data_IF_514517131748
#
_entry.id   IF_514517131748
#
_cell.length_a   1.000
_cell.length_b   1.000
_cell.length_c   1.000
_cell.angle_alpha   90.00
_cell.angle_beta   90.00
_cell.angle_gamma   90.00
#
_symmetry.space_group_name_H-M   'P 1'
#
loop_
_entity.id
_entity.type
_entity.pdbx_description
1 polymer ?
#
# COMPACT_ATOMS: atom_id res chain seq x y z
N UNK A 1 11.67 19.93 -6.89
CA UNK A 1 10.46 19.30 -8.40
C UNK A 1 10.45 18.37 -6.87
N UNK A 2 8.75 17.78 -6.95
CA UNK A 2 8.32 16.80 -6.29
C UNK A 2 8.77 15.53 -7.03
N UNK A 3 8.68 14.35 -6.48
CA UNK A 3 9.47 13.30 -7.09
C UNK A 3 7.95 12.67 -8.38
N UNK A 4 8.29 12.22 -9.20
CA UNK A 4 7.26 12.03 -10.66
C UNK A 4 6.86 10.04 -10.28
N UNK A 5 5.29 10.46 -9.87
CA UNK A 5 4.68 8.90 -9.63
C UNK A 5 3.76 8.46 -10.21
N UNK A 6 4.07 7.55 -11.00
CA UNK A 6 3.23 6.87 -12.11
C UNK A 6 2.13 4.97 -11.53
N UNK A 7 1.13 5.29 -11.69
CA UNK A 7 0.49 3.88 -11.05
C UNK A 7 0.08 3.46 -12.10
N UNK A 8 -0.49 2.18 -12.26
CA UNK A 8 -0.96 1.60 -13.24
C UNK A 8 -1.69 0.03 -12.47
N UNK A 9 -3.08 0.35 -12.58
CA UNK A 9 -3.78 -0.67 -11.92
C UNK A 9 -4.24 -1.69 -12.82
N UNK A 10 -4.84 -1.30 -14.23
CA UNK A 10 -5.44 -2.26 -14.83
C UNK A 10 -4.25 -3.50 -15.40
N UNK A 11 -4.73 -4.68 -14.58
CA UNK A 11 -3.81 -5.74 -14.62
C UNK A 11 -2.78 -5.56 -13.52
N UNK A 12 -1.40 -5.91 -13.28
CA UNK A 12 -0.41 -5.99 -12.56
C UNK A 12 -0.08 -4.77 -11.95
N UNK A 13 -0.36 -4.73 -10.57
CA UNK A 13 0.03 -3.10 -9.67
C UNK A 13 1.32 -2.85 -9.98
N UNK A 14 1.60 -1.96 -10.82
CA UNK A 14 2.79 -0.88 -11.39
C UNK A 14 2.83 0.28 -10.82
N UNK A 15 4.38 0.38 -10.34
CA UNK A 15 4.36 1.66 -9.40
C UNK A 15 6.16 1.92 -10.62
N UNK A 16 6.34 3.32 -10.90
CA UNK A 16 7.03 4.18 -11.32
C UNK A 16 7.29 5.33 -10.44
N UNK A 17 8.57 5.42 -10.33
CA UNK A 17 9.22 6.95 -9.80
C UNK A 17 10.26 7.08 -10.19
N UNK A 18 10.40 8.88 -10.64
CA UNK A 18 10.79 9.35 -11.39
C UNK A 18 11.81 8.54 -12.81
N UNK A 19 10.87 7.80 -13.36
CA UNK A 19 11.19 7.11 -14.57
C UNK A 19 11.38 5.49 -14.24
N UNK A 20 12.09 5.03 -13.10
CA UNK A 20 12.34 3.85 -12.68
C UNK A 20 10.96 3.18 -12.14
N UNK A 21 10.84 1.63 -12.16
CA UNK A 21 10.39 1.03 -11.99
C UNK A 21 10.35 0.51 -10.42
N UNK A 22 9.56 0.66 -9.47
CA UNK A 22 9.41 -0.01 -8.01
C UNK A 22 9.59 -1.58 -8.45
N UNK A 23 10.08 -2.25 -8.47
CA UNK A 23 10.27 -3.90 -8.01
C UNK A 23 9.00 -4.13 -6.69
N UNK A 24 9.14 -6.24 -6.64
CA UNK A 24 8.37 -6.35 -5.87
C UNK A 24 9.34 -6.48 -4.47
N UNK A 25 10.96 -6.63 -4.58
CA UNK A 25 12.05 -6.15 -3.63
C UNK A 25 12.14 -4.92 -3.34
N UNK A 26 11.73 -3.83 -3.79
CA UNK A 26 11.94 -2.24 -3.70
C UNK A 26 10.47 -2.39 -2.15
N UNK A 27 9.93 -3.26 -1.92
CA UNK A 27 8.65 -2.71 -0.97
C UNK A 27 9.45 -3.30 0.19
N UNK A 28 9.33 -2.39 1.47
CA UNK A 28 9.48 -2.85 2.44
C UNK A 28 8.68 -4.28 3.10
N UNK A 29 7.55 -4.40 2.87
CA UNK A 29 6.63 -5.22 3.22
C UNK A 29 5.96 -6.19 1.98
N UNK A 30 5.10 -6.96 1.89
CA UNK A 30 4.39 -7.41 1.00
C UNK A 30 2.97 -6.26 1.06
N UNK A 31 2.60 -6.36 2.16
CA UNK A 31 1.11 -5.55 3.02
C UNK A 31 1.58 -3.63 2.73
N UNK A 32 2.92 -3.75 2.93
CA UNK A 32 2.84 -2.21 1.91
C UNK A 32 2.29 -1.96 0.56
N UNK A 33 2.70 -2.84 0.04
CA UNK A 33 2.33 -3.09 -1.67
C UNK A 33 0.70 -2.87 -1.54
N UNK A 34 0.31 -4.22 -1.09
CA UNK A 34 -1.47 -4.27 -0.59
C UNK A 34 -1.89 -3.25 -0.29
N UNK A 35 -1.58 -2.20 0.69
CA UNK A 35 -2.17 -1.47 1.65
C UNK A 35 -2.50 0.13 0.13
N UNK A 36 -0.96 -0.05 -0.43
CA UNK A 36 -1.37 1.00 -1.84
C UNK A 36 -2.29 0.43 -2.60
N UNK A 37 -2.48 -0.89 -3.01
CA UNK A 37 -3.72 -1.08 -4.14
C UNK A 37 -4.54 -0.43 -3.34
N UNK A 38 -5.15 -1.00 -2.41
CA UNK A 38 -6.15 -0.59 -1.47
C UNK A 38 -7.02 0.78 -1.51
N UNK A 39 -5.31 2.09 -1.16
CA UNK A 39 -6.01 3.30 -1.12
C UNK A 39 -5.90 3.57 -2.42
N UNK A 40 -5.68 3.03 -3.38
CA UNK A 40 -5.82 3.80 -4.93
C UNK A 40 -6.96 3.26 -5.76
N UNK A 41 -7.36 1.99 -5.06
CA UNK A 41 -9.01 1.59 -5.47
C UNK A 41 -10.04 2.59 -4.45
N UNK A 42 -9.80 3.58 -3.16
CA UNK A 42 -10.81 3.67 -2.63
C UNK A 42 -10.85 4.87 -2.68
N UNK A 43 -9.91 5.72 -3.86
CA UNK A 43 -10.06 7.27 -3.90
C UNK A 43 -11.45 7.18 -4.02
N UNK A 44 -12.34 8.32 -4.16
CA UNK A 44 -11.10 9.90 -3.28
C UNK A 44 -11.55 9.55 -1.72
N UNK A 45 -11.88 8.42 -1.44
CA UNK A 45 -12.90 7.72 -0.16
C UNK A 45 -11.55 7.47 0.86
N UNK A 46 -11.15 8.20 2.41
CA UNK A 46 -10.85 7.25 3.09
C UNK A 46 -11.28 6.16 3.67
N UNK A 47 -9.68 5.38 3.76
CA UNK A 47 -10.16 3.81 4.35
C UNK A 47 -9.75 4.02 5.63
N UNK A 48 -10.99 3.31 6.74
CA UNK A 48 -11.01 3.26 8.53
C UNK A 48 -9.55 2.07 8.56
N UNK A 49 -8.39 2.63 9.56
CA UNK A 49 -7.86 1.97 10.01
C UNK A 49 -8.05 0.55 10.54
N UNK A 50 -8.75 0.42 10.76
CA UNK A 50 -9.19 -0.85 11.01
C UNK A 50 -9.74 -1.81 10.27
N UNK A 51 -10.90 -1.41 9.34
CA UNK A 51 -10.60 -1.95 7.99
C UNK A 51 -9.35 -2.68 6.81
N UNK A 52 -8.28 -2.13 7.14
CA UNK A 52 -6.96 -2.01 6.73
C UNK A 52 -5.95 -2.94 7.88
N UNK A 53 -6.77 -2.93 8.82
CA UNK A 53 -5.74 -3.81 10.04
C UNK A 53 -6.41 -5.34 9.61
N UNK A 54 -7.93 -5.50 9.58
CA UNK A 54 -8.34 -6.85 9.02
C UNK A 54 -8.14 -7.49 8.07
N UNK A 55 -7.82 -6.78 6.77
CA UNK A 55 -7.72 -6.73 5.30
C UNK A 55 -6.20 -7.26 5.26
N UNK A 56 -5.10 -6.51 6.15
CA UNK A 56 -3.60 -6.37 5.70
C UNK A 56 -3.44 -7.96 6.77
N UNK A 57 -3.80 -7.48 8.06
CA UNK A 57 -3.29 -8.37 9.02
C UNK A 57 -4.43 -9.45 9.76
N UNK A 58 -4.92 -10.20 8.65
CA UNK A 58 -5.93 -10.60 9.88
C UNK A 58 -5.89 -11.68 11.21
N UNK A 59 -4.57 -11.96 10.84
CA UNK A 59 -4.36 -12.82 12.33
C UNK A 59 -3.36 -12.26 13.29
N UNK A 60 -3.45 -11.00 12.98
CA UNK A 60 -2.35 -10.04 13.88
C UNK A 60 -3.51 -9.61 15.18
N UNK A 61 -2.89 -9.35 16.49
CA UNK A 61 -3.46 -8.50 17.52
C UNK A 61 -3.53 -7.08 16.69
N UNK A 62 -4.79 -6.26 16.94
CA UNK A 62 -5.03 -5.10 16.56
C UNK A 62 -3.74 -4.37 16.98
N UNK A 63 -3.65 -4.29 18.08
CA UNK A 63 -2.36 -2.98 18.70
C UNK A 63 -0.89 -3.64 17.67
N UNK A 64 -0.63 -4.41 17.66
CA UNK A 64 0.26 -5.15 16.77
C UNK A 64 0.28 -4.73 15.30
N UNK A 65 -0.84 -4.95 14.51
CA UNK A 65 -0.73 -4.31 13.17
C UNK A 65 -1.14 -2.69 13.00
N UNK A 66 -1.74 -2.33 14.23
CA UNK A 66 -1.69 -0.54 14.08
C UNK A 66 -0.98 -0.13 14.42
N UNK A 67 0.71 -0.59 14.99
CA UNK A 67 1.76 -0.46 15.16
C UNK A 67 2.83 -0.28 13.77
N UNK A 68 2.60 -1.74 13.10
CA UNK A 68 2.90 -1.90 11.98
C UNK A 68 2.28 -1.15 10.92
N UNK A 69 1.41 -0.81 10.79
CA UNK A 69 0.26 0.45 9.65
C UNK A 69 1.18 1.59 9.74
N UNK A 70 1.78 1.92 10.87
CA UNK A 70 2.34 3.27 11.07
C UNK A 70 3.61 3.14 10.76
N UNK A 71 4.37 2.38 10.76
CA UNK A 71 5.88 2.32 10.21
C UNK A 71 6.21 2.04 9.24
#
# INVERSE_FOLDING_TARGET
>A
MLPKIEIRTLGTLRVVRDGHAVTEGDWHTRQARQLLKILITERPRPVATDQLIEILWPNSTPSAAATTLRS
#
